data_IF_157158766157
#
_entry.id   IF_157158766157
#
_cell.length_a   1.000
_cell.length_b   1.000
_cell.length_c   1.000
_cell.angle_alpha   90.00
_cell.angle_beta   90.00
_cell.angle_gamma   90.00
#
_symmetry.space_group_name_H-M   'P 1'
#
loop_
_entity.id
_entity.type
_entity.pdbx_description
1 polymer ?
#
# COMPACT_ATOMS: atom_id res chain seq x y z
N UNK A 1 -38.26 -1.24 -64.02
CA UNK A 1 -39.61 -0.58 -63.38
C UNK A 1 -40.32 -1.86 -62.37
N UNK A 2 -39.77 -2.29 -61.57
CA UNK A 2 -40.80 -2.75 -60.32
C UNK A 2 -39.57 -3.03 -58.95
N UNK A 3 -40.19 -2.80 -58.07
CA UNK A 3 -39.75 -3.45 -56.48
C UNK A 3 -38.15 -3.09 -55.87
N UNK A 4 -38.03 -3.27 -54.67
CA UNK A 4 -38.49 -3.03 -53.29
C UNK A 4 -37.65 -2.89 -52.31
N UNK A 5 -37.43 -2.21 -51.19
CA UNK A 5 -37.18 -1.84 -50.06
C UNK A 5 -35.80 -3.06 -49.14
N UNK A 6 -35.19 -2.29 -48.99
CA UNK A 6 -34.79 -2.31 -47.72
C UNK A 6 -33.41 -1.53 -47.00
N UNK A 7 -34.06 -1.02 -45.94
CA UNK A 7 -33.02 0.02 -45.29
C UNK A 7 -32.31 -1.07 -44.04
N UNK A 8 -31.32 -1.04 -43.50
CA UNK A 8 -30.96 -1.42 -42.36
C UNK A 8 -30.00 -0.15 -41.51
N UNK A 9 -30.45 -0.07 -40.70
CA UNK A 9 -29.95 1.17 -39.83
C UNK A 9 -29.79 0.11 -38.73
N UNK A 10 -28.73 -0.12 -37.97
CA UNK A 10 -28.14 -0.96 -36.65
C UNK A 10 -27.96 0.46 -35.80
N UNK A 11 -29.31 0.35 -34.99
CA UNK A 11 -29.08 1.13 -33.24
C UNK A 11 -28.96 -0.01 -32.48
N UNK A 12 -27.85 0.31 -31.56
CA UNK A 12 -27.80 -0.75 -30.02
C UNK A 12 -26.71 -0.19 -29.24
N UNK A 13 -26.67 0.89 -28.18
CA UNK A 13 -27.42 0.81 -27.31
C UNK A 13 -27.17 0.91 -25.91
N UNK A 14 -27.91 1.75 -25.04
CA UNK A 14 -27.42 2.03 -23.42
C UNK A 14 -28.59 1.20 -22.97
N UNK A 15 -28.23 0.82 -21.89
CA UNK A 15 -29.29 0.35 -20.60
C UNK A 15 -28.21 -0.11 -19.74
N UNK A 16 -27.86 0.05 -18.61
CA UNK A 16 -28.96 -0.29 -17.17
C UNK A 16 -28.52 -1.18 -16.32
N UNK A 17 -28.16 -0.61 -14.76
CA UNK A 17 -28.26 -0.71 -14.02
C UNK A 17 -29.14 0.45 -12.55
N UNK A 18 -30.14 1.24 -12.69
CA UNK A 18 -29.86 1.96 -11.51
C UNK A 18 -31.06 1.08 -10.42
N UNK A 19 -30.96 0.41 -9.47
CA UNK A 19 -31.58 -0.01 -8.34
C UNK A 19 -31.30 -0.97 -7.40
N UNK A 20 -31.23 -0.54 -6.08
CA UNK A 20 -32.78 -1.07 -5.64
C UNK A 20 -32.45 -0.30 -3.88
N UNK A 21 -34.09 -0.37 -3.56
CA UNK A 21 -34.19 0.42 -2.37
C UNK A 21 -34.07 -0.34 -1.30
N UNK A 22 -34.44 0.31 0.19
CA UNK A 22 -34.76 0.16 1.30
C UNK A 22 -35.74 -1.14 1.55
N UNK A 23 -35.70 -1.81 2.49
CA UNK A 23 -36.74 -2.69 3.09
C UNK A 23 -35.94 -3.12 4.77
N UNK A 24 -36.95 -2.66 5.63
CA UNK A 24 -37.27 -2.81 6.43
C UNK A 24 -38.16 -4.21 7.15
N UNK A 25 -37.57 -5.04 7.65
CA UNK A 25 -38.44 -5.89 8.60
C UNK A 25 -38.88 -7.49 8.45
N UNK A 26 -38.34 -8.50 8.37
CA UNK A 26 -39.40 -9.44 9.05
C UNK A 26 -38.90 -10.46 9.81
N UNK A 27 -39.00 -11.27 10.46
CA UNK A 27 -39.04 -12.10 12.03
C UNK A 27 -38.20 -12.95 11.47
N UNK A 28 -37.53 -13.26 12.80
CA UNK A 28 -36.70 -14.83 12.98
C UNK A 28 -37.46 -15.98 12.97
N UNK A 29 -37.07 -16.87 11.61
CA UNK A 29 -37.44 -18.42 11.47
C UNK A 29 -36.38 -19.11 11.95
N UNK A 30 -36.32 -19.47 13.24
CA UNK A 30 -35.27 -20.39 14.00
C UNK A 30 -35.09 -21.39 13.27
N UNK A 31 -34.17 -21.74 12.79
CA UNK A 31 -34.01 -23.25 11.88
C UNK A 31 -33.19 -24.52 13.25
N UNK A 32 -34.42 -25.06 13.71
CA UNK A 32 -33.76 -26.47 14.76
C UNK A 32 -32.90 -27.31 14.20
N UNK A 33 -31.79 -27.23 14.38
CA UNK A 33 -30.68 -28.33 14.04
C UNK A 33 -29.82 -28.04 15.10
N UNK A 34 -29.31 -29.46 15.66
CA UNK A 34 -28.22 -29.55 16.29
C UNK A 34 -26.81 -28.61 16.05
N UNK A 35 -26.90 -27.38 16.81
CA UNK A 35 -25.41 -26.56 16.43
C UNK A 35 -24.23 -27.64 15.88
N UNK A 36 -23.48 -27.61 14.75
CA UNK A 36 -22.07 -28.21 15.17
C UNK A 36 -21.94 -27.34 15.50
N UNK A 37 -20.62 -27.94 16.04
CA UNK A 37 -19.60 -26.70 17.00
C UNK A 37 -18.77 -25.95 15.84
N UNK A 38 -19.09 -24.71 15.75
CA UNK A 38 -18.06 -23.57 15.26
C UNK A 38 -16.57 -24.11 15.39
N UNK A 39 -15.86 -24.29 15.06
CA UNK A 39 -14.44 -24.10 14.85
C UNK A 39 -13.98 -22.81 15.64
N UNK A 40 -13.71 -23.32 16.91
CA UNK A 40 -12.71 -22.25 17.72
C UNK A 40 -11.68 -22.30 17.00
N UNK A 41 -11.74 -20.45 17.10
CA UNK A 41 -10.42 -19.90 15.71
C UNK A 41 -9.72 -20.28 17.45
N UNK A 42 -8.19 -21.06 17.37
CA UNK A 42 -7.08 -20.89 17.98
C UNK A 42 -7.16 -19.43 18.40
N UNK A 43 -7.73 -18.95 19.82
CA UNK A 43 -7.33 -17.92 20.63
C UNK A 43 -5.73 -18.11 20.74
N UNK A 44 -4.95 -17.63 20.00
CA UNK A 44 -3.54 -17.35 20.10
C UNK A 44 -3.37 -15.53 20.59
N UNK A 45 -2.83 -15.68 21.21
CA UNK A 45 -2.57 -13.95 22.01
C UNK A 45 -1.20 -13.71 21.09
N UNK A 46 -1.46 -14.09 19.57
CA UNK A 46 -0.02 -13.33 18.99
C UNK A 46 -0.18 -12.28 18.55
N UNK A 47 0.73 -11.63 18.17
CA UNK A 47 0.00 -10.06 17.97
C UNK A 47 -0.25 -10.23 16.40
N UNK A 48 -1.15 -9.53 15.89
CA UNK A 48 -1.50 -9.31 14.53
C UNK A 48 -0.25 -8.78 14.05
N UNK A 49 0.84 -9.33 13.39
CA UNK A 49 1.70 -9.22 12.38
C UNK A 49 1.73 -8.06 11.44
N UNK A 50 0.15 -8.12 11.15
CA UNK A 50 -0.06 -7.42 10.12
C UNK A 50 -0.23 -5.73 10.57
N UNK A 51 -0.46 -5.56 11.89
CA UNK A 51 -0.45 -4.27 11.85
C UNK A 51 1.22 -3.77 11.62
N UNK A 52 1.51 -2.50 11.26
CA UNK A 52 2.72 -1.60 11.34
C UNK A 52 2.96 -1.11 12.42
N UNK A 53 2.31 -1.32 13.59
CA UNK A 53 3.17 -0.51 14.71
C UNK A 53 3.50 -1.60 15.37
N UNK A 54 3.17 -2.84 15.06
CA UNK A 54 3.79 -4.24 15.28
C UNK A 54 4.86 -4.38 15.09
N UNK A 55 4.61 -4.67 13.50
CA UNK A 55 5.70 -5.02 13.03
C UNK A 55 7.21 -4.07 12.45
N UNK A 56 6.60 -2.93 12.30
CA UNK A 56 8.03 -1.84 12.20
C UNK A 56 8.28 -1.23 14.48
N UNK A 57 7.15 -1.98 15.06
CA UNK A 57 7.93 -1.57 16.49
C UNK A 57 8.58 -2.56 16.87
N UNK A 58 9.05 -3.61 15.81
CA UNK A 58 10.14 -4.66 16.88
C UNK A 58 11.74 -3.67 17.27
N UNK A 59 11.74 -4.12 18.53
CA UNK A 59 12.83 -3.31 18.67
C UNK A 59 14.40 -4.14 18.12
N UNK A 60 15.53 -3.26 18.20
CA UNK A 60 17.05 -3.48 18.03
C UNK A 60 17.41 -4.91 18.66
N UNK A 61 17.88 -5.64 17.50
CA UNK A 61 18.37 -6.90 18.29
C UNK A 61 19.84 -7.31 18.02
N UNK A 62 20.84 -7.65 18.90
CA UNK A 62 21.78 -8.25 18.70
C UNK A 62 22.05 -9.65 19.17
N UNK A 63 22.99 -10.02 18.70
CA UNK A 63 23.94 -11.43 18.99
C UNK A 63 25.21 -11.44 19.55
N UNK A 64 25.85 -12.18 20.02
CA UNK A 64 27.21 -12.06 20.70
C UNK A 64 27.27 -11.51 21.98
N UNK A 65 29.01 -10.90 21.69
CA UNK A 65 29.18 -9.93 23.02
C UNK A 65 29.81 -8.48 22.16
N UNK A 66 29.50 -8.28 21.35
CA UNK A 66 29.68 -6.96 20.84
C UNK A 66 29.18 -5.78 21.61
N UNK A 67 29.00 -4.49 21.62
CA UNK A 67 28.52 -3.55 21.48
C UNK A 67 28.38 -2.88 19.95
N UNK A 68 27.08 -2.31 20.02
CA UNK A 68 26.66 -2.02 18.67
C UNK A 68 26.92 0.24 18.85
N UNK A 69 27.45 0.32 17.87
CA UNK A 69 26.91 2.49 18.20
C UNK A 69 26.25 2.43 16.41
N UNK A 70 25.12 3.07 16.63
CA UNK A 70 24.17 3.55 15.27
C UNK A 70 25.13 5.55 15.44
N UNK A 71 25.81 6.03 14.76
CA UNK A 71 25.76 6.97 15.03
C UNK A 71 25.09 7.91 14.03
N UNK A 72 24.88 7.91 12.86
CA UNK A 72 24.08 8.82 12.01
C UNK A 72 22.88 7.57 10.90
N UNK A 73 22.26 8.01 11.01
CA UNK A 73 21.27 7.10 9.79
C UNK A 73 20.48 8.24 8.84
N UNK A 74 20.47 8.22 7.46
CA UNK A 74 19.46 8.74 6.13
C UNK A 74 19.10 8.55 5.74
N UNK A 75 17.74 8.86 4.97
CA UNK A 75 16.86 8.32 3.74
C UNK A 75 17.12 9.73 2.65
N UNK A 76 17.15 9.08 1.60
CA UNK A 76 17.10 10.55 0.44
C UNK A 76 16.12 9.81 -0.52
N UNK A 77 15.60 10.51 -0.66
CA UNK A 77 14.55 10.48 -2.38
C UNK A 77 15.06 11.47 -3.20
N UNK A 78 15.29 10.19 -4.34
CA UNK A 78 15.35 10.77 -5.73
C UNK A 78 14.68 10.46 -6.90
N UNK A 79 13.35 10.57 -6.44
CA UNK A 79 12.04 10.27 -7.41
C UNK A 79 12.70 10.88 -8.82
N UNK A 80 12.20 10.58 -9.83
CA UNK A 80 12.04 8.72 -9.76
C UNK A 80 12.92 7.69 -10.01
N UNK A 81 14.19 8.18 -9.79
CA UNK A 81 15.25 7.62 -9.64
C UNK A 81 15.44 6.82 -8.81
N UNK A 82 14.45 6.60 -7.73
CA UNK A 82 14.86 5.63 -6.42
C UNK A 82 14.68 6.60 -5.15
N UNK A 83 16.04 5.84 -4.20
CA UNK A 83 16.04 6.12 -3.22
C UNK A 83 17.91 5.76 -2.80
N UNK A 84 18.20 6.85 -1.55
CA UNK A 84 19.61 6.01 -1.08
C UNK A 84 19.11 5.83 0.37
N UNK A 85 19.88 4.88 1.10
CA UNK A 85 19.80 4.61 2.43
C UNK A 85 21.85 4.97 2.77
N UNK A 86 21.99 5.63 3.83
CA UNK A 86 23.34 5.79 4.23
C UNK A 86 23.27 5.69 5.81
N UNK A 87 24.07 4.87 6.22
CA UNK A 87 24.15 4.61 8.37
C UNK A 87 25.75 4.68 8.50
N UNK A 88 26.22 5.27 9.16
CA UNK A 88 27.34 4.98 10.14
C UNK A 88 26.93 4.08 11.40
N UNK A 89 27.91 3.33 11.17
CA UNK A 89 27.84 1.99 12.59
C UNK A 89 28.84 1.83 12.91
N UNK A 90 29.27 0.96 14.19
CA UNK A 90 30.67 0.71 14.71
C UNK A 90 30.25 -1.21 15.41
N UNK A 91 30.96 -1.77 15.47
CA UNK A 91 31.39 -2.83 16.68
C UNK A 91 32.45 -2.57 17.42
N UNK A 92 32.36 -3.31 18.73
CA UNK A 92 33.57 -2.83 19.31
C UNK A 92 34.04 -4.51 19.35
N UNK A 93 33.86 -5.20 18.50
CA UNK A 93 34.12 -6.68 18.50
C UNK A 93 35.31 -7.00 17.02
N UNK A 94 34.93 -5.72 16.33
CA UNK A 94 35.92 -5.67 14.88
C UNK A 94 34.98 -5.04 14.08
N UNK A 95 35.94 -5.31 12.39
CA UNK A 95 34.83 -4.44 11.41
C UNK A 95 33.98 -5.39 11.37
N UNK A 96 33.12 -4.27 10.86
CA UNK A 96 31.67 -4.86 10.26
C UNK A 96 31.79 -5.35 8.75
N UNK A 97 31.41 -6.13 8.50
CA UNK A 97 31.81 -7.22 7.23
C UNK A 97 30.96 -7.02 6.51
N UNK A 98 29.78 -7.25 6.38
CA UNK A 98 28.52 -7.00 6.21
C UNK A 98 27.42 -5.90 6.62
N UNK A 99 26.60 -5.33 5.48
CA UNK A 99 25.82 -4.37 6.04
C UNK A 99 24.69 -4.56 5.04
N UNK A 100 23.08 -4.91 5.26
CA UNK A 100 21.93 -5.01 4.47
C UNK A 100 21.23 -4.31 5.04
N UNK A 101 20.74 -3.38 3.89
CA UNK A 101 19.45 -2.97 4.21
C UNK A 101 18.35 -3.78 4.14
N UNK A 102 17.19 -3.68 5.03
CA UNK A 102 16.11 -4.22 4.56
C UNK A 102 15.08 -3.35 4.54
N UNK A 103 13.76 -3.06 3.56
CA UNK A 103 12.86 -1.88 3.75
C UNK A 103 11.57 -2.36 3.36
N UNK A 104 10.46 -1.93 3.56
CA UNK A 104 9.42 -2.46 3.42
C UNK A 104 8.28 -1.26 2.88
N UNK A 105 7.81 -1.14 2.09
CA UNK A 105 6.58 0.50 1.76
C UNK A 105 5.21 -0.12 2.36
N UNK A 106 4.79 -1.77 2.49
CA UNK A 106 3.80 -1.86 3.63
C UNK A 106 4.29 -3.20 4.13
N UNK A 107 3.58 -4.24 5.36
CA UNK A 107 3.99 -5.08 5.98
C UNK A 107 3.62 -6.15 5.24
N UNK A 108 4.82 -7.09 5.54
CA UNK A 108 4.97 -8.21 5.12
C UNK A 108 5.90 -8.33 3.41
N UNK A 109 5.67 -7.19 2.63
CA UNK A 109 6.53 -7.18 1.80
C UNK A 109 7.84 -6.30 2.09
N UNK A 110 8.68 -7.27 2.16
CA UNK A 110 10.50 -6.74 2.31
C UNK A 110 11.41 -7.07 1.21
N UNK A 111 11.92 -5.88 0.64
CA UNK A 111 13.17 -5.95 0.06
C UNK A 111 14.09 -5.70 0.42
N UNK A 112 15.30 -6.15 -0.13
CA UNK A 112 16.56 -6.21 0.88
C UNK A 112 17.93 -6.06 -0.31
N UNK A 113 18.76 -4.95 0.59
CA UNK A 113 20.23 -4.81 -0.74
C UNK A 113 21.51 -4.68 -0.09
N UNK A 114 22.06 -5.01 0.12
CA UNK A 114 23.84 -4.82 0.39
C UNK A 114 24.19 -3.96 0.63
N UNK A 115 24.51 -3.13 1.53
CA UNK A 115 25.37 -1.78 1.06
C UNK A 115 26.85 -2.04 1.32
N UNK A 116 27.55 -0.98 0.47
CA UNK A 116 28.65 -0.42 0.36
C UNK A 116 28.91 0.14 1.05
N UNK A 117 30.41 -0.02 1.62
CA UNK A 117 31.33 0.58 2.89
C UNK A 117 32.24 1.72 2.00
N UNK A 118 32.25 2.84 2.89
CA UNK A 118 33.21 3.88 2.51
C UNK A 118 34.17 3.82 3.16
N UNK A 119 35.63 3.58 3.15
CA UNK A 119 36.54 3.97 4.33
C UNK A 119 36.76 5.22 4.41
N UNK A 120 36.67 5.92 3.86
CA UNK A 120 36.71 7.62 3.75
C UNK A 120 35.90 7.83 5.00
N UNK A 121 34.96 8.03 5.03
CA UNK A 121 33.61 8.51 5.52
C UNK A 121 33.46 7.79 6.84
N UNK A 122 33.53 6.14 6.89
CA UNK A 122 32.61 5.22 7.50
C UNK A 122 31.55 4.62 7.41
N UNK A 123 31.16 5.32 6.25
CA UNK A 123 29.47 5.56 5.97
C UNK A 123 29.42 4.09 5.51
N UNK A 124 28.42 3.43 5.43
CA UNK A 124 27.73 2.23 4.29
C UNK A 124 26.22 2.92 3.83
N UNK A 125 26.42 2.56 2.61
CA UNK A 125 25.25 2.99 1.49
C UNK A 125 24.59 2.13 0.80
N UNK A 126 23.27 2.74 0.67
CA UNK A 126 22.45 1.27 -0.39
C UNK A 126 21.97 2.18 -1.13
N UNK A 127 21.59 1.95 -2.69
CA UNK A 127 20.74 2.39 -3.33
C UNK A 127 19.73 1.59 -4.04
N UNK A 128 18.49 1.83 -4.45
CA UNK A 128 17.27 1.36 -4.87
C UNK A 128 17.15 2.15 -6.28
N UNK A 129 17.40 1.27 -7.64
CA UNK A 129 17.63 2.40 -8.80
C UNK A 129 15.95 2.99 -9.25
N UNK A 130 15.04 3.07 -8.41
CA UNK A 130 13.73 3.37 -8.63
C UNK A 130 12.87 2.84 -9.80
N UNK A 131 12.59 3.15 -10.67
CA UNK A 131 11.62 2.88 -12.48
C UNK A 131 12.39 1.74 -12.72
N UNK A 132 14.03 1.66 -12.89
CA UNK A 132 14.31 0.53 -13.41
C UNK A 132 14.44 -1.22 -13.24
N UNK A 133 13.93 -1.07 -12.03
CA UNK A 133 14.34 -2.03 -11.21
C UNK A 133 12.39 -2.46 -10.79
N UNK A 134 11.49 -1.40 -10.53
CA UNK A 134 10.16 -1.82 -10.14
C UNK A 134 9.41 -0.36 -10.15
N UNK A 135 7.97 -0.50 -10.33
CA UNK A 135 7.25 0.90 -10.70
C UNK A 135 6.41 1.42 -8.99
N UNK A 136 7.22 2.17 -8.54
CA UNK A 136 6.80 2.29 -6.96
C UNK A 136 6.10 3.30 -7.04
N UNK A 137 4.81 4.10 -6.90
CA UNK A 137 4.92 5.56 -6.92
C UNK A 137 5.38 6.30 -5.94
N UNK A 138 5.67 7.58 -6.30
CA UNK A 138 6.08 8.62 -5.37
C UNK A 138 4.96 8.84 -4.06
N UNK A 139 5.67 9.35 -2.66
CA UNK A 139 5.05 9.40 -1.33
C UNK A 139 4.48 8.08 -0.73
N UNK A 140 4.62 7.13 -1.17
CA UNK A 140 4.72 5.70 -0.42
C UNK A 140 5.69 5.70 0.80
N UNK A 141 5.24 4.95 1.51
CA UNK A 141 6.22 4.88 3.12
C UNK A 141 7.36 3.87 2.42
N UNK A 142 8.92 4.56 2.95
CA UNK A 142 9.84 3.59 3.26
C UNK A 142 10.15 3.59 4.97
N UNK A 143 9.85 2.26 5.04
CA UNK A 143 10.42 1.69 6.55
C UNK A 143 11.53 0.92 6.50
N UNK A 144 12.49 1.25 7.19
CA UNK A 144 13.89 0.43 7.03
C UNK A 144 14.58 0.01 8.04
N UNK A 145 15.38 -1.26 8.36
CA UNK A 145 16.27 -1.28 9.19
C UNK A 145 17.27 -1.82 8.35
N UNK A 146 18.64 -1.89 9.52
CA UNK A 146 20.01 -2.15 8.59
C UNK A 146 20.19 -3.65 9.95
N UNK A 147 21.35 -4.29 8.96
CA UNK A 147 21.67 -5.77 9.20
C UNK A 147 23.13 -5.48 9.14
N UNK A 148 23.57 -5.53 10.42
CA UNK A 148 25.20 -6.23 10.57
C UNK A 148 25.53 -7.23 10.74
N UNK A 149 26.56 -7.72 10.17
CA UNK A 149 27.80 -8.48 10.56
C UNK A 149 29.14 -8.08 10.83
N UNK A 150 29.95 -8.69 11.86
CA UNK A 150 30.74 -8.10 12.39
C UNK A 150 32.20 -9.44 12.15
N UNK A 151 32.96 -8.95 12.20
CA UNK A 151 34.36 -10.10 11.52
C UNK A 151 34.27 -11.41 12.80
N UNK A 152 33.91 -10.78 13.96
CA UNK A 152 34.04 -12.52 14.91
C UNK A 152 32.39 -13.09 14.89
N UNK A 153 31.45 -12.55 14.21
CA UNK A 153 30.73 -13.12 13.74
C UNK A 153 28.90 -13.19 14.63
N UNK A 154 29.43 -11.79 14.93
CA UNK A 154 28.18 -11.17 15.68
C UNK A 154 27.73 -10.55 14.88
N UNK A 155 25.77 -10.11 15.21
CA UNK A 155 24.96 -9.82 14.22
C UNK A 155 24.28 -8.48 15.22
N UNK A 156 23.75 -7.75 14.48
CA UNK A 156 22.98 -6.66 14.98
C UNK A 156 22.20 -6.24 13.90
N UNK A 157 20.65 -6.32 14.39
CA UNK A 157 19.50 -5.44 13.23
C UNK A 157 19.30 -4.06 14.45
N UNK A 158 19.18 -3.15 13.49
CA UNK A 158 18.70 -2.03 13.83
C UNK A 158 16.81 -2.46 14.13
N UNK A 159 16.01 -1.26 15.58
CA UNK A 159 14.95 -1.10 15.44
C UNK A 159 14.39 -0.26 14.00
N UNK A 160 13.64 -0.26 13.38
CA UNK A 160 12.74 -0.02 12.25
C UNK A 160 12.48 1.69 12.25
N UNK A 161 13.62 2.44 11.36
CA UNK A 161 13.56 2.96 11.26
C UNK A 161 11.94 3.94 10.25
N UNK A 162 11.11 4.24 10.59
CA UNK A 162 9.67 4.58 10.35
C UNK A 162 9.51 5.94 9.92
N UNK A 163 8.83 6.36 8.68
CA UNK A 163 8.12 7.70 8.42
C UNK A 163 8.19 8.17 7.05
N UNK A 164 9.56 8.18 6.72
CA UNK A 164 10.62 7.64 5.24
C UNK A 164 9.36 8.12 4.49
N UNK A 165 9.04 8.48 3.05
CA UNK A 165 8.53 8.51 2.08
C UNK A 165 9.05 9.12 0.76
N UNK A 166 9.22 8.01 -0.27
CA UNK A 166 9.65 8.35 -1.36
C UNK A 166 9.35 9.28 -1.88
N UNK A 167 9.65 10.70 -1.45
CA UNK A 167 9.12 12.15 -2.27
C UNK A 167 9.60 12.34 -3.91
N UNK A 168 8.26 13.02 -4.14
CA UNK A 168 8.20 13.37 -5.43
C UNK A 168 8.57 15.18 -4.92
N UNK A 169 10.06 15.67 -5.36
CA UNK A 169 10.21 16.97 -5.11
C UNK A 169 10.07 17.56 -6.24
N UNK A 170 9.71 17.21 -7.55
CA UNK A 170 9.64 17.40 -8.78
C UNK A 170 8.29 18.59 -9.58
N UNK A 171 7.31 17.90 -8.46
CA UNK A 171 5.95 18.57 -9.00
C UNK A 171 5.41 19.23 -7.62
N UNK A 172 4.50 20.06 -7.26
CA UNK A 172 4.15 20.77 -5.77
C UNK A 172 3.01 19.75 -5.85
N UNK A 173 2.97 19.25 -4.07
CA UNK A 173 2.07 18.75 -3.43
C UNK A 173 1.35 19.36 -2.65
N UNK A 174 0.49 18.95 -2.30
CA UNK A 174 -0.75 18.99 -0.99
C UNK A 174 -0.95 17.48 -0.28
N UNK A 175 -0.71 17.56 1.04
CA UNK A 175 -0.46 16.46 2.24
C UNK A 175 -1.90 16.56 3.12
N UNK A 176 -2.63 15.74 2.78
CA UNK A 176 -3.79 16.12 4.10
C UNK A 176 -3.55 14.48 4.52
N UNK A 177 -4.58 14.68 5.66
CA UNK A 177 -4.06 13.56 7.09
C UNK A 177 -5.16 13.43 7.74
N UNK A 178 -6.01 12.05 8.13
CA UNK A 178 -7.24 11.95 9.08
C UNK A 178 -6.72 11.09 9.50
N UNK A 179 -7.35 10.43 10.46
CA UNK A 179 -7.17 8.87 11.03
C UNK A 179 -7.05 7.87 9.73
N UNK A 180 -8.00 8.02 8.96
CA UNK A 180 -8.29 6.85 8.46
C UNK A 180 -7.54 6.66 7.11
N UNK A 181 -6.39 7.89 6.39
CA UNK A 181 -6.37 8.38 5.31
C UNK A 181 -4.85 9.23 5.07
N UNK A 182 -4.04 8.76 4.44
CA UNK A 182 -3.04 10.23 4.21
C UNK A 182 -3.20 10.44 2.25
N UNK A 183 -3.67 11.20 1.90
CA UNK A 183 -3.79 11.90 0.58
C UNK A 183 -2.64 13.30 0.31
N UNK A 184 -2.09 12.66 -1.18
CA UNK A 184 -1.15 13.18 -2.05
C UNK A 184 -2.02 13.84 -3.20
N UNK A 185 -2.38 15.76 -2.98
CA UNK A 185 -2.57 16.11 -4.28
C UNK A 185 -2.03 16.56 -4.94
N UNK A 186 -1.61 16.72 -6.53
CA UNK A 186 -0.62 17.11 -7.33
C UNK A 186 -1.79 18.68 -7.71
N UNK A 187 -0.09 19.73 -7.57
CA UNK A 187 -0.99 21.11 -8.09
C UNK A 187 -1.86 20.99 -9.41
N UNK A 188 -3.33 21.67 -9.53
CA UNK A 188 -3.80 21.64 -10.60
C UNK A 188 -4.99 20.77 -10.66
N UNK A 189 -5.25 20.69 -9.39
CA UNK A 189 -6.25 20.23 -8.88
C UNK A 189 -6.55 20.92 -8.03
N UNK A 190 -8.90 20.72 -7.92
CA UNK A 190 -8.99 21.70 -6.79
C UNK A 190 -8.72 21.51 -5.92
N UNK A 191 -9.02 22.34 -5.15
CA UNK A 191 -8.20 22.97 -3.73
C UNK A 191 -9.14 21.81 -2.58
N UNK A 192 -10.32 21.60 -2.80
CA UNK A 192 -11.13 20.97 -2.27
C UNK A 192 -10.99 19.34 -2.21
N UNK A 193 -10.42 19.09 -3.17
CA UNK A 193 -9.91 17.57 -3.69
C UNK A 193 -9.41 16.49 -2.70
N UNK A 194 -8.70 17.02 -1.87
CA UNK A 194 -8.09 16.09 -0.50
C UNK A 194 -9.12 16.29 0.67
N UNK A 195 -9.78 17.15 1.34
CA UNK A 195 -10.92 17.27 2.12
C UNK A 195 -11.81 16.50 1.69
N UNK A 196 -11.85 16.04 0.15
CA UNK A 196 -13.34 15.36 -0.24
C UNK A 196 -12.95 13.81 -0.32
N UNK A 197 -11.88 13.54 -0.80
CA UNK A 197 -11.48 12.09 -0.13
C UNK A 197 -11.20 11.56 1.20
N UNK A 198 -11.24 12.80 1.98
CA UNK A 198 -11.05 12.24 3.49
C UNK A 198 -12.46 12.07 4.16
N UNK A 199 -13.34 13.01 3.54
CA UNK A 199 -14.57 12.78 3.83
C UNK A 199 -15.21 11.75 3.22
N UNK A 200 -15.03 10.97 2.10
CA UNK A 200 -15.62 10.07 2.00
C UNK A 200 -14.87 8.70 2.24
N UNK A 201 -13.73 8.51 2.59
CA UNK A 201 -13.49 7.66 3.66
C UNK A 201 -13.77 7.54 4.96
N UNK A 202 -14.28 8.70 5.67
CA UNK A 202 -14.82 8.68 6.91
C UNK A 202 -16.04 8.15 6.95
N UNK A 203 -16.74 8.45 5.57
CA UNK A 203 -18.60 8.17 5.44
C UNK A 203 -18.20 6.59 5.47
N UNK A 204 -17.00 6.08 5.08
CA UNK A 204 -17.39 4.87 4.59
C UNK A 204 -16.86 3.49 5.83
N UNK A 205 -15.94 4.30 6.49
CA UNK A 205 -15.50 3.76 7.75
C UNK A 205 -16.22 2.83 8.86
N UNK A 206 -17.81 3.18 8.90
CA UNK A 206 -18.56 2.30 9.55
C UNK A 206 -18.88 1.37 8.27
N UNK A 207 -19.37 1.80 7.79
CA UNK A 207 -20.09 0.54 6.74
C UNK A 207 -18.85 -0.66 6.89
N UNK A 208 -17.65 -0.41 6.60
CA UNK A 208 -16.69 -1.10 6.41
C UNK A 208 -16.18 -2.05 7.89
N UNK A 209 -15.99 -1.40 8.78
CA UNK A 209 -16.05 -2.16 10.05
C UNK A 209 -17.15 -3.20 10.85
N UNK A 210 -18.33 -2.47 10.00
CA UNK A 210 -19.20 -3.76 10.09
C UNK A 210 -19.11 -4.56 8.98
N UNK A 211 -18.64 -4.67 7.96
CA UNK A 211 -18.68 -5.71 6.75
C UNK A 211 -17.72 -6.70 6.97
N UNK A 212 -16.50 -5.67 7.94
CA UNK A 212 -15.57 -6.77 7.81
C UNK A 212 -14.44 -6.95 8.97
N UNK A 213 -15.38 -6.68 10.17
CA UNK A 213 -15.12 -6.74 11.13
C UNK A 213 -13.65 -5.97 12.05
N UNK A 214 -13.21 -4.94 11.31
CA UNK A 214 -12.32 -4.39 11.74
C UNK A 214 -11.44 -3.28 10.39
N UNK A 215 -10.93 -2.24 10.74
CA UNK A 215 -10.34 -1.58 9.82
C UNK A 215 -9.38 -1.61 9.29
N UNK A 216 -8.38 -0.98 8.26
CA UNK A 216 -6.91 -1.89 7.63
C UNK A 216 -6.46 -1.55 9.08
N UNK A 217 -5.23 -2.43 8.79
CA UNK A 217 -4.21 -2.81 9.52
C UNK A 217 -3.16 -1.76 9.65
N UNK A 218 -3.18 -1.01 8.24
CA UNK A 218 -2.44 0.17 7.87
C UNK A 218 -3.06 1.44 7.65
N UNK A 219 -2.74 2.56 7.79
CA UNK A 219 -3.16 4.09 6.91
C UNK A 219 -3.16 3.74 5.77
N UNK A 220 -4.16 3.69 4.66
CA UNK A 220 -3.59 3.76 3.40
C UNK A 220 -3.43 5.37 2.80
N UNK A 221 -2.80 5.03 1.65
CA UNK A 221 -2.03 6.46 1.22
C UNK A 221 -3.42 6.52 -0.49
N UNK A 222 -3.54 8.28 -0.52
CA UNK A 222 -4.26 8.44 -1.69
C UNK A 222 -3.16 9.84 -2.40
N UNK A 223 -2.74 8.87 -3.74
CA UNK A 223 -1.89 10.11 -4.38
C UNK A 223 -2.39 10.43 -6.19
N UNK A 224 -3.02 11.66 -6.04
CA UNK A 224 -3.64 12.23 -7.04
C UNK A 224 -3.12 13.03 -8.20
N UNK A 225 -3.51 12.92 -9.36
CA UNK A 225 -2.07 13.20 -9.98
C UNK A 225 -3.16 14.08 -10.57
N UNK A 226 -2.99 15.51 -11.13
CA UNK A 226 -3.48 16.68 -11.89
C UNK A 226 -3.59 16.10 -13.13
N UNK A 227 -2.31 15.57 -14.04
CA UNK A 227 -2.09 15.31 -15.41
C UNK A 227 -1.41 13.52 -15.87
N UNK A 228 -1.83 12.92 -16.59
CA UNK A 228 -1.08 12.03 -17.37
C UNK A 228 0.41 12.42 -17.30
N UNK A 229 1.26 13.56 -17.46
CA UNK A 229 2.74 13.27 -18.19
C UNK A 229 2.90 12.49 -16.59
N UNK A 230 2.78 13.82 -15.33
CA UNK A 230 3.50 13.24 -14.07
C UNK A 230 3.27 11.69 -13.70
N UNK A 231 1.82 11.46 -14.48
CA UNK A 231 1.86 10.31 -13.37
C UNK A 231 2.21 9.13 -14.28
N UNK A 232 2.73 9.69 -15.60
CA UNK A 232 3.37 8.69 -16.33
C UNK A 232 5.27 8.20 -15.88
N UNK A 233 5.53 9.02 -15.33
CA UNK A 233 6.95 9.03 -14.62
C UNK A 233 7.49 8.52 -13.40
N UNK A 234 6.28 7.45 -13.07
CA UNK A 234 6.99 6.59 -11.99
C UNK A 234 6.90 4.93 -12.87
N UNK A 235 5.56 4.94 -14.00
CA UNK A 235 5.53 3.62 -14.39
C UNK A 235 6.46 3.08 -15.12
N UNK A 236 7.12 2.01 -15.67
CA UNK A 236 7.62 1.24 -16.12
C UNK A 236 6.79 0.94 -17.64
N UNK A 237 7.84 0.87 -18.84
CA UNK A 237 7.08 0.59 -20.10
C UNK A 237 5.73 1.08 -20.75
N UNK A 238 5.49 0.33 -21.90
CA UNK A 238 4.39 1.36 -22.11
C UNK A 238 2.68 1.17 -21.05
N UNK A 239 2.59 2.07 -20.78
CA UNK A 239 1.78 2.20 -20.26
C UNK A 239 0.06 1.75 -21.02
N UNK A 240 -0.47 1.01 -20.76
CA UNK A 240 -1.46 1.56 -21.58
C UNK A 240 -2.37 2.38 -21.35
N UNK A 241 -3.04 3.55 -22.14
CA UNK A 241 -3.48 4.62 -22.15
C UNK A 241 -4.47 4.41 -21.91
N UNK A 242 -5.38 3.66 -21.20
CA UNK A 242 -6.94 3.65 -20.16
C UNK A 242 -6.57 3.35 -19.00
N UNK A 243 -5.25 2.76 -18.36
CA UNK A 243 -5.16 2.81 -17.19
C UNK A 243 -5.19 4.45 -16.35
N UNK A 244 -5.94 4.36 -15.55
CA UNK A 244 -6.38 5.78 -15.29
C UNK A 244 -6.00 5.82 -13.21
N UNK A 245 -5.78 4.79 -12.75
CA UNK A 245 -4.75 4.34 -11.46
C UNK A 245 -5.12 3.12 -11.26
N UNK A 246 -4.41 3.04 -10.56
CA UNK A 246 -3.55 1.61 -9.75
C UNK A 246 -3.52 1.16 -8.36
N UNK A 247 -4.32 0.31 -7.59
CA UNK A 247 -4.59 -0.19 -6.22
C UNK A 247 -3.38 -0.94 -5.74
N UNK A 248 -2.41 -1.28 -4.84
CA UNK A 248 -1.54 -1.93 -4.57
C UNK A 248 -1.70 -2.21 -2.69
N UNK A 249 -1.45 -3.32 -2.38
CA UNK A 249 -1.37 -3.65 -1.02
C UNK A 249 0.15 -4.16 -0.69
N UNK A 250 1.46 -3.82 -2.09
CA UNK A 250 2.64 -4.13 -1.74
C UNK A 250 3.28 -2.43 -1.34
N UNK A 251 2.32 -1.71 -1.65
CA UNK A 251 2.98 -0.25 -0.97
C UNK A 251 1.61 0.34 -0.05
N UNK A 252 0.44 -0.17 -0.22
CA UNK A 252 -0.81 0.13 0.91
C UNK A 252 -1.13 1.32 0.39
N UNK A 253 -1.70 1.66 -0.95
CA UNK A 253 -2.46 2.75 -1.12
C UNK A 253 -3.13 2.65 -2.89
N UNK A 254 -3.16 3.44 -3.41
CA UNK A 254 -3.74 3.69 -4.30
C UNK A 254 -3.51 5.52 -5.50
N UNK A 255 -3.13 5.23 -6.00
CA UNK A 255 -2.33 6.41 -7.18
C UNK A 255 -3.24 6.73 -8.51
N UNK A 256 -4.09 7.43 -8.65
CA UNK A 256 -4.66 7.89 -9.95
C UNK A 256 -4.71 9.35 -10.43
N UNK A 257 -4.99 9.32 -12.06
CA UNK A 257 -4.90 10.27 -12.68
C UNK A 257 -6.56 11.44 -12.17
N UNK A 258 -6.57 12.02 -11.91
CA UNK A 258 -8.06 13.13 -11.59
C UNK A 258 -7.93 13.62 -12.78
N UNK A 259 -9.06 13.54 -14.06
CA UNK A 259 -9.10 14.85 -15.05
C UNK A 259 -10.57 15.34 -14.73
N UNK A 260 -10.50 16.57 -15.19
CA UNK A 260 -11.43 17.66 -14.78
C UNK A 260 -12.93 17.57 -15.21
N UNK A 261 -13.18 16.50 -15.44
CA UNK A 261 -14.93 15.82 -15.22
C UNK A 261 -15.46 15.77 -13.93
N UNK A 262 -14.53 15.78 -12.79
CA UNK A 262 -15.12 15.89 -11.60
C UNK A 262 -14.27 14.38 -10.64
N UNK A 263 -14.05 14.13 -9.66
CA UNK A 263 -14.25 12.90 -9.13
C UNK A 263 -15.17 11.60 -8.95
N UNK A 264 -15.09 11.37 -10.47
CA UNK A 264 -16.43 10.41 -10.70
C UNK A 264 -16.42 8.98 -9.62
N UNK A 265 -15.17 8.87 -8.73
CA UNK A 265 -14.97 7.35 -8.20
C UNK A 265 -14.08 8.11 -6.69
N UNK A 266 -14.36 8.51 -5.78
CA UNK A 266 -12.98 9.04 -4.86
C UNK A 266 -12.74 7.61 -4.79
N UNK A 267 -11.51 7.25 -3.88
CA UNK A 267 -10.97 6.21 -3.27
C UNK A 267 -11.69 5.52 -2.33
N UNK A 268 -12.19 4.12 -2.06
CA UNK A 268 -12.87 3.79 -1.19
C UNK A 268 -12.15 2.90 -0.63
N UNK A 269 -12.42 2.15 0.74
CA UNK A 269 -11.95 1.52 1.54
C UNK A 269 -12.58 -0.17 0.74
N UNK A 270 -13.68 -0.22 -0.44
CA UNK A 270 -13.70 -1.76 -0.64
C UNK A 270 -12.48 -1.71 -2.09
N UNK A 271 -12.27 -0.68 -2.78
CA UNK A 271 -11.11 -0.29 -3.47
C UNK A 271 -9.38 -1.20 -3.02
N UNK A 272 -9.57 -0.89 -1.81
CA UNK A 272 -8.30 -1.14 -1.40
C UNK A 272 -8.34 -2.75 -0.55
N UNK A 273 -9.30 -3.22 -0.17
CA UNK A 273 -9.30 -4.39 0.08
C UNK A 273 -8.95 -5.72 -0.33
N UNK A 274 -9.46 -5.25 -1.76
CA UNK A 274 -9.19 -6.21 -3.19
C UNK A 274 -7.94 -6.79 -3.37
N UNK A 275 -7.29 -5.72 -2.96
CA UNK A 275 -5.81 -6.43 -3.10
C UNK A 275 -5.00 -6.71 -2.28
N UNK A 276 -6.00 -6.76 -0.50
CA UNK A 276 -5.16 -7.41 0.73
C UNK A 276 -5.49 -8.62 1.04
N UNK A 277 -6.64 -9.16 0.29
CA UNK A 277 -7.29 -10.57 0.25
C UNK A 277 -6.62 -11.66 -0.47
N UNK A 278 -5.37 -11.55 -1.16
CA UNK A 278 -5.26 -12.56 -2.60
C UNK A 278 -4.62 -13.48 -1.83
N UNK A 279 -4.88 -14.26 -0.72
CA UNK A 279 -4.36 -15.41 -0.63
C UNK A 279 -4.99 -16.19 0.56
N UNK A 280 -5.82 -15.79 0.99
CA UNK A 280 -6.37 -16.85 1.67
C UNK A 280 -8.60 -17.45 1.75
N UNK A 281 -8.90 -16.40 1.79
CA UNK A 281 -10.74 -16.74 1.66
C UNK A 281 -11.59 -15.98 0.84
N UNK A 282 -11.08 -16.10 -0.69
CA UNK A 282 -11.99 -15.52 -1.59
C UNK A 282 -12.68 -16.95 -2.33
N UNK A 283 -12.00 -17.87 -2.04
CA UNK A 283 -12.75 -19.33 -2.87
C UNK A 283 -13.89 -19.80 -2.25
N UNK A 284 -14.14 -19.73 -0.95
CA UNK A 284 -15.60 -20.45 -0.40
C UNK A 284 -17.00 -19.70 -0.74
N UNK A 285 -16.52 -18.17 -0.81
CA UNK A 285 -17.61 -17.65 -0.26
C UNK A 285 -18.51 -17.46 -1.69
N UNK A 286 -17.72 -17.76 -2.99
CA UNK A 286 -18.44 -17.62 -4.74
C UNK A 286 -18.99 -19.11 -4.84
N UNK A 287 -18.28 -20.43 -3.90
CA UNK A 287 -18.74 -21.47 -3.96
C UNK A 287 -20.35 -21.60 -3.49
N UNK A 288 -20.21 -21.54 -2.39
CA UNK A 288 -22.10 -21.00 -1.89
C UNK A 288 -23.31 -20.76 -2.33
N UNK A 289 -22.72 -19.73 -3.25
CA UNK A 289 -23.96 -18.37 -4.03
C UNK A 289 -24.11 -19.50 -5.05
N UNK A 290 -23.28 -20.40 -5.45
CA UNK A 290 -23.38 -21.78 -6.85
C UNK A 290 -24.08 -22.64 -6.59
N UNK A 291 -24.17 -23.09 -5.26
CA UNK A 291 -25.34 -24.20 -4.65
C UNK A 291 -26.45 -23.94 -4.14
N UNK A 292 -26.83 -22.70 -4.41
CA UNK A 292 -28.49 -22.42 -3.82
C UNK A 292 -29.36 -21.37 -5.07
N UNK A 293 -28.73 -21.59 -6.01
CA UNK A 293 -29.05 -21.30 -7.41
C UNK A 293 -30.07 -22.42 -8.35
#
# INVERSE_FOLDING_TARGET
MKHRQRAISIWLGILVVTALFVSIGLEAVAQDGPATPTPTAPGGDEPNRRDPDVYYGEPATSTGNAEWTVASNTFTSNFPNGFDFTIEASSSAGQIEAATVVWSHAPRQITRRSADFDPETGVFSATWPGIEEDSVPPWVAVNYQWRFTDSEGNTYNTAWFRGEEYADNTNNWSRYESEDIIVFVQEGLPEDTGQQVMDAMAAQRETYRQAWGGLLSNKPRAILYANRQSFAQWRRGESNPRVIGQTSSDWGGTVQVISSGGVVDPVSYTHLRAHETREERVIPLLDEKKKEG
#
